data_IF_455400167768
#
_entry.id   IF_455400167768
#
_cell.length_a   1.000
_cell.length_b   1.000
_cell.length_c   1.000
_cell.angle_alpha   90.00
_cell.angle_beta   90.00
_cell.angle_gamma   90.00
#
_symmetry.space_group_name_H-M   'P 1'
#
loop_
_entity.id
_entity.type
_entity.pdbx_description
1 polymer ?
#
# COMPACT_ATOMS: atom_id res chain seq x y z
N UNK A 1 25.49 0.13 -23.10
CA UNK A 1 24.91 1.01 -23.87
C UNK A 1 23.65 1.28 -22.81
N UNK A 2 23.30 2.09 -22.73
CA UNK A 2 21.58 2.72 -21.54
C UNK A 2 21.30 3.40 -23.19
N UNK A 3 19.88 2.17 -23.55
CA UNK A 3 19.31 2.47 -24.55
C UNK A 3 18.59 4.13 -24.36
N UNK A 4 18.55 4.61 -25.43
CA UNK A 4 18.27 5.94 -25.01
C UNK A 4 16.35 6.18 -25.95
N UNK A 5 16.30 5.07 -25.98
CA UNK A 5 14.61 4.92 -26.26
C UNK A 5 14.09 4.42 -25.28
N UNK A 6 12.66 5.59 -24.70
CA UNK A 6 11.76 4.24 -24.02
C UNK A 6 10.80 4.83 -24.25
N UNK A 7 9.67 3.83 -24.39
CA UNK A 7 8.42 4.27 -24.73
C UNK A 7 7.45 4.80 -23.08
N UNK A 8 7.89 4.55 -21.88
CA UNK A 8 7.49 5.03 -21.29
C UNK A 8 8.73 6.02 -20.05
N UNK A 9 8.60 7.26 -19.42
CA UNK A 9 9.10 7.84 -17.95
C UNK A 9 8.50 8.17 -17.35
N UNK A 10 9.22 7.96 -16.41
CA UNK A 10 8.09 7.58 -14.66
C UNK A 10 9.24 8.43 -13.94
N UNK A 11 8.64 9.38 -12.95
CA UNK A 11 9.46 10.48 -12.59
C UNK A 11 8.96 9.97 -11.27
N UNK A 12 10.04 9.58 -10.16
CA UNK A 12 9.78 9.12 -8.98
C UNK A 12 9.74 7.82 -8.90
N UNK A 13 10.73 7.04 -7.55
CA UNK A 13 10.64 5.80 -7.20
C UNK A 13 9.99 5.14 -6.13
N UNK A 14 8.79 5.90 -5.66
CA UNK A 14 8.31 5.57 -5.01
C UNK A 14 7.55 3.97 -5.32
N UNK A 15 6.30 3.80 -4.24
CA UNK A 15 5.69 3.01 -4.19
C UNK A 15 4.79 3.20 -5.79
N UNK A 16 4.39 3.83 -6.10
CA UNK A 16 3.22 4.17 -7.45
C UNK A 16 4.23 4.42 -8.52
N UNK A 17 5.07 4.73 -8.74
CA UNK A 17 5.86 5.02 -9.57
C UNK A 17 6.31 3.37 -9.85
N UNK A 18 7.50 2.57 -9.26
CA UNK A 18 8.11 1.14 -9.43
C UNK A 18 6.10 0.45 -9.57
N UNK A 19 5.21 0.51 -8.86
CA UNK A 19 4.20 -0.38 -9.48
C UNK A 19 3.60 -0.37 -10.84
N UNK A 20 3.40 1.45 -11.27
CA UNK A 20 3.27 1.36 -12.84
C UNK A 20 4.62 0.84 -13.20
N UNK A 21 5.52 1.13 -13.19
CA UNK A 21 6.20 0.89 -14.20
C UNK A 21 6.87 -0.66 -14.19
N UNK A 22 6.35 -1.47 -13.08
CA UNK A 22 6.65 -3.00 -13.83
C UNK A 22 5.06 -3.57 -14.34
N UNK A 23 3.96 -2.71 -14.36
CA UNK A 23 3.00 -3.34 -14.96
C UNK A 23 3.09 -2.80 -16.66
N UNK A 24 3.69 -1.74 -16.87
CA UNK A 24 4.23 -1.73 -18.49
C UNK A 24 5.10 -2.00 -19.04
N UNK A 25 6.29 -2.86 -17.75
CA UNK A 25 7.18 -3.00 -18.35
C UNK A 25 6.72 -4.80 -18.85
N UNK A 26 5.31 -5.16 -18.08
CA UNK A 26 5.01 -6.67 -17.97
C UNK A 26 4.46 -6.84 -19.34
N UNK A 27 3.24 -5.33 -19.82
CA UNK A 27 3.04 -4.98 -20.88
C UNK A 27 3.87 -5.06 -22.33
N UNK A 28 5.24 -5.46 -22.52
CA UNK A 28 5.89 -5.22 -22.98
C UNK A 28 6.22 -3.72 -23.61
N UNK A 29 6.17 -2.99 -22.62
CA UNK A 29 6.77 -1.73 -22.93
C UNK A 29 7.66 -1.07 -22.15
N UNK A 30 8.89 -0.81 -22.95
CA UNK A 30 10.40 -0.19 -22.39
C UNK A 30 10.11 0.81 -21.58
N UNK A 31 10.81 1.03 -20.28
CA UNK A 31 10.45 1.89 -19.11
C UNK A 31 11.53 2.33 -18.38
N UNK A 32 11.72 3.56 -18.28
CA UNK A 32 12.67 4.34 -17.38
C UNK A 32 12.06 4.48 -16.25
N UNK A 33 12.66 4.88 -14.91
CA UNK A 33 12.23 5.59 -13.66
C UNK A 33 13.42 6.52 -13.47
N UNK A 34 13.12 7.51 -12.96
CA UNK A 34 13.70 8.62 -12.53
C UNK A 34 13.74 8.77 -10.76
N UNK A 35 14.94 8.21 -10.33
CA UNK A 35 14.67 8.84 -9.00
C UNK A 35 15.49 9.43 -8.62
N UNK A 36 15.62 10.71 -7.40
CA UNK A 36 16.46 11.43 -7.37
C UNK A 36 17.26 10.54 -5.82
N UNK A 37 16.63 10.36 -5.40
CA UNK A 37 17.26 9.33 -3.80
C UNK A 37 18.10 8.11 -4.43
N UNK A 38 19.00 7.47 -3.91
CA UNK A 38 19.77 6.72 -3.99
C UNK A 38 18.86 5.39 -3.51
N UNK A 39 18.23 5.26 -3.01
CA UNK A 39 17.24 3.83 -2.47
C UNK A 39 15.84 3.98 -2.76
N UNK A 40 15.09 2.91 -3.02
CA UNK A 40 13.82 2.92 -3.30
C UNK A 40 12.77 3.29 -2.18
N UNK A 41 11.88 3.97 -2.48
CA UNK A 41 10.96 4.16 -1.03
C UNK A 41 11.54 4.95 -0.21
N UNK A 42 12.33 5.81 -0.07
CA UNK A 42 13.07 6.48 0.82
C UNK A 42 12.32 8.24 1.57
N UNK A 43 11.33 8.30 0.69
CA UNK A 43 10.43 9.39 1.54
C UNK A 43 8.78 8.55 1.66
N UNK A 44 7.85 8.84 1.15
CA UNK A 44 6.47 8.71 2.17
C UNK A 44 6.55 7.23 1.71
N UNK A 45 6.60 6.15 0.83
CA UNK A 45 6.62 5.15 0.50
C UNK A 45 7.52 3.90 1.81
N UNK A 46 8.49 4.91 2.33
CA UNK A 46 9.16 4.05 3.38
C UNK A 46 8.93 4.54 4.74
N UNK A 47 8.11 5.78 4.80
CA UNK A 47 7.53 7.03 5.98
C UNK A 47 6.24 6.97 6.04
N UNK A 48 5.80 5.77 6.51
CA UNK A 48 4.29 5.36 6.37
C UNK A 48 4.05 4.67 7.91
N UNK A 49 2.74 4.23 8.16
CA UNK A 49 2.02 3.43 9.38
C UNK A 49 2.48 1.61 9.03
N UNK A 50 2.75 1.90 8.08
CA UNK A 50 2.74 0.65 7.47
C UNK A 50 1.32 -0.43 7.42
N UNK A 51 0.25 0.61 7.56
CA UNK A 51 -1.21 -0.62 7.64
C UNK A 51 -1.50 -1.14 6.11
N UNK A 52 -1.66 -2.26 5.84
CA UNK A 52 -2.29 -2.58 5.07
C UNK A 52 -4.17 -2.47 5.01
N UNK A 53 -4.48 -1.33 4.35
CA UNK A 53 -5.82 -1.02 4.97
C UNK A 53 -7.13 -1.88 4.05
N UNK A 54 -7.89 -2.08 5.04
CA UNK A 54 -9.09 -2.54 4.80
C UNK A 54 -10.17 -1.89 3.34
N UNK A 55 -10.24 -0.71 3.64
CA UNK A 55 -11.00 -0.22 2.83
C UNK A 55 -12.20 0.19 3.63
N UNK A 56 -12.76 -0.15 4.66
CA UNK A 56 -13.76 0.07 5.41
C UNK A 56 -14.80 1.64 5.33
N UNK A 57 -13.73 2.42 5.19
CA UNK A 57 -14.04 3.86 5.44
C UNK A 57 -14.50 4.33 4.06
N UNK A 58 -14.34 3.77 3.11
CA UNK A 58 -14.70 4.34 1.74
C UNK A 58 -16.25 3.81 1.08
N UNK A 59 -17.17 4.88 0.79
CA UNK A 59 -18.59 4.63 0.39
C UNK A 59 -18.33 3.33 -0.72
N UNK A 60 -19.27 2.41 -0.84
CA UNK A 60 -19.82 1.58 -1.10
C UNK A 60 -19.64 1.96 -2.67
N UNK A 61 -19.23 0.62 -3.79
CA UNK A 61 -19.01 0.92 -5.20
C UNK A 61 -18.41 2.50 -5.51
N UNK A 62 -17.70 2.95 -4.81
CA UNK A 62 -16.91 4.28 -5.07
C UNK A 62 -15.50 3.50 -5.60
N UNK A 63 -14.95 4.22 -5.95
CA UNK A 63 -13.13 3.82 -7.17
C UNK A 63 -12.54 3.65 -6.14
N UNK A 64 -12.46 4.11 -4.70
CA UNK A 64 -11.59 4.41 -3.89
C UNK A 64 -11.83 2.94 -2.62
N UNK A 65 -13.03 2.48 -3.04
CA UNK A 65 -13.36 1.48 -2.37
C UNK A 65 -13.27 -0.10 -3.07
N UNK A 66 -13.17 0.30 -4.41
CA UNK A 66 -13.18 -1.31 -5.30
C UNK A 66 -11.83 -1.21 -5.22
N UNK A 67 -10.78 -0.14 -5.73
CA UNK A 67 -9.27 0.26 -5.81
C UNK A 67 -8.59 -0.59 -4.91
N UNK A 68 -8.75 -0.18 -3.16
CA UNK A 68 -8.67 -0.40 -2.12
C UNK A 68 -8.49 -1.89 -1.96
N UNK A 69 -9.74 -2.53 -2.53
CA UNK A 69 -10.25 -3.80 -1.47
C UNK A 69 -9.12 -4.92 -2.75
N UNK A 70 -9.50 -4.56 -3.74
CA UNK A 70 -8.67 -5.23 -5.14
C UNK A 70 -7.07 -4.91 -4.93
N UNK A 71 -6.21 -3.88 -4.63
CA UNK A 71 -5.16 -3.53 -4.02
C UNK A 71 -4.65 -3.93 -2.82
N UNK A 72 -5.62 -3.81 -1.77
CA UNK A 72 -4.86 -5.25 -0.72
C UNK A 72 -4.91 -6.81 -1.18
N UNK A 73 -5.58 -7.43 -2.18
CA UNK A 73 -5.69 -8.33 -2.57
C UNK A 73 -4.28 -8.61 -3.13
N UNK A 74 -4.02 -7.94 -4.07
CA UNK A 74 -2.58 -7.89 -4.82
C UNK A 74 -1.60 -7.45 -4.48
N UNK A 75 -1.51 -6.56 -3.36
CA UNK A 75 -0.69 -6.95 -2.25
C UNK A 75 0.36 -8.11 -1.64
N UNK A 76 -1.10 -8.60 -1.21
CA UNK A 76 -1.37 -9.91 -0.33
C UNK A 76 -0.44 -11.28 -0.94
N UNK A 77 -0.88 -10.69 -2.46
CA UNK A 77 -0.27 -11.90 -3.00
C UNK A 77 1.11 -11.09 -3.30
N UNK A 78 1.12 -10.69 -3.85
CA UNK A 78 2.83 -10.25 -4.01
C UNK A 78 3.16 -10.30 -2.87
N UNK A 79 2.95 -9.89 -1.69
CA UNK A 79 3.88 -10.09 -0.78
C UNK A 79 4.49 -11.61 -0.28
N UNK A 80 3.70 -12.20 -0.28
CA UNK A 80 3.74 -13.59 -0.15
C UNK A 80 4.53 -14.42 -1.74
N UNK A 81 4.70 -13.61 -2.72
CA UNK A 81 5.58 -14.27 -3.92
C UNK A 81 6.85 -13.83 -3.46
N UNK A 82 7.05 -12.59 -2.93
CA UNK A 82 8.26 -12.26 -2.75
C UNK A 82 8.64 -12.41 -1.34
N UNK A 83 7.77 -12.97 -0.80
CA UNK A 83 8.55 -13.75 0.66
C UNK A 83 8.53 -12.26 1.68
N UNK A 84 7.85 -11.23 1.26
CA UNK A 84 7.84 -10.14 2.40
C UNK A 84 6.87 -10.54 4.02
N UNK A 85 7.54 -10.20 4.84
CA UNK A 85 7.07 -10.56 5.88
C UNK A 85 5.70 -9.44 6.09
N UNK A 86 4.63 -9.78 6.62
CA UNK A 86 3.52 -9.44 7.01
C UNK A 86 2.65 -9.68 7.94
N UNK A 87 1.75 -9.19 8.59
CA UNK A 87 0.56 -9.92 9.11
C UNK A 87 -0.70 -9.20 9.50
N UNK A 88 -1.61 -9.81 9.26
CA UNK A 88 -3.05 -9.98 8.72
C UNK A 88 -3.80 -10.31 10.17
N UNK A 89 -3.31 -9.05 11.24
CA UNK A 89 -4.06 -9.32 12.72
C UNK A 89 -5.69 -8.72 13.09
N UNK A 90 -6.15 -7.65 11.52
CA UNK A 90 -7.29 -7.08 11.13
C UNK A 90 -7.06 -5.70 12.50
N UNK A 91 -7.74 -4.94 12.32
CA UNK A 91 -7.85 -3.82 13.31
C UNK A 91 -8.90 -3.58 14.51
N UNK A 92 -9.03 -2.92 15.43
CA UNK A 92 -10.00 -2.59 16.22
C UNK A 92 -10.30 -1.21 15.61
N UNK A 93 -11.54 -0.88 15.60
CA UNK A 93 -12.18 0.86 15.44
C UNK A 93 -12.48 0.84 16.51
N UNK A 94 -12.32 2.07 17.58
CA UNK A 94 -13.04 2.56 18.44
C UNK A 94 -13.57 4.16 18.44
N UNK A 95 -14.70 4.26 18.92
CA UNK A 95 -15.79 5.31 19.17
C UNK A 95 -16.61 5.91 20.19
N UNK A 96 -16.90 6.61 20.65
CA UNK A 96 -17.85 6.95 21.60
C UNK A 96 -19.29 6.44 21.23
N UNK A 97 -19.20 7.14 20.08
CA UNK A 97 -20.64 7.08 19.43
C UNK A 97 -21.36 5.68 18.36
N UNK A 98 -22.13 4.96 19.44
CA UNK A 98 -22.43 3.53 18.90
C UNK A 98 -22.76 3.53 17.13
N UNK A 99 -23.46 4.70 16.84
CA UNK A 99 -24.06 4.78 15.43
C UNK A 99 -23.24 4.80 14.73
N UNK A 100 -21.85 5.01 15.00
CA UNK A 100 -20.83 5.51 13.95
C UNK A 100 -20.34 3.90 13.91
N UNK A 101 -20.13 3.25 14.74
CA UNK A 101 -19.59 1.77 15.27
C UNK A 101 -20.88 0.98 13.50
N UNK A 102 -22.06 1.16 14.32
CA UNK A 102 -23.24 0.61 13.27
C UNK A 102 -22.59 0.64 12.13
N UNK A 103 -22.68 2.13 11.63
CA UNK A 103 -22.82 2.45 10.54
C UNK A 103 -21.46 1.93 9.54
N UNK A 104 -20.17 1.65 10.02
CA UNK A 104 -19.34 0.97 9.72
C UNK A 104 -19.57 -0.73 9.41
N UNK A 105 -20.19 -1.12 10.50
CA UNK A 105 -20.59 -2.50 10.74
C UNK A 105 -21.33 -2.91 9.46
N UNK A 106 -22.82 -1.55 9.31
CA UNK A 106 -23.59 -1.98 7.94
C UNK A 106 -22.60 -1.79 6.86
N UNK A 107 -21.81 -0.74 6.59
CA UNK A 107 -20.64 -0.47 5.47
C UNK A 107 -19.99 -2.02 5.11
N UNK A 108 -19.20 -3.02 6.22
CA UNK A 108 -18.77 -3.87 5.72
C UNK A 108 -19.38 -5.05 4.96
N UNK A 109 -20.88 -4.87 5.56
CA UNK A 109 -21.71 -5.89 4.42
C UNK A 109 -21.68 -5.21 3.00
N UNK A 110 -21.93 -3.91 3.10
CA UNK A 110 -22.07 -3.24 1.56
C UNK A 110 -20.98 -3.67 0.73
N UNK A 111 -19.80 -3.62 1.70
CA UNK A 111 -18.61 -4.13 1.02
C UNK A 111 -18.23 -5.85 0.82
N UNK A 112 -19.22 -6.41 1.33
CA UNK A 112 -18.63 -7.50 1.18
C UNK A 112 -17.59 -8.36 2.19
N UNK A 113 -17.19 -7.48 3.31
CA UNK A 113 -16.31 -7.77 4.25
C UNK A 113 -16.64 -8.61 5.10
N UNK A 114 -16.51 -10.12 4.94
CA UNK A 114 -16.45 -11.31 5.48
C UNK A 114 -16.00 -10.81 7.22
N UNK A 115 -16.14 -11.48 8.17
CA UNK A 115 -15.72 -11.61 9.88
C UNK A 115 -15.49 -10.26 10.67
N UNK A 116 -16.24 -9.09 9.70
CA UNK A 116 -16.54 -8.12 10.75
C UNK A 116 -17.54 -7.96 11.77
N UNK A 117 -17.34 -7.74 12.75
CA UNK A 117 -17.92 -7.44 14.12
C UNK A 117 -17.82 -6.90 15.46
N UNK A 118 -18.63 -6.40 15.66
CA UNK A 118 -19.04 -5.48 17.08
C UNK A 118 -18.58 -6.10 18.08
N UNK A 119 -17.47 -5.88 18.97
CA UNK A 119 -16.55 -6.63 19.91
C UNK A 119 -17.41 -6.04 21.11
N UNK A 120 -17.69 -6.79 22.30
CA UNK A 120 -17.98 -6.64 23.91
C UNK A 120 -17.22 -6.23 24.59
N UNK A 121 -17.47 -5.35 25.45
CA UNK A 121 -16.36 -4.40 26.41
C UNK A 121 -15.12 -5.43 26.88
N UNK A 122 -15.40 -6.50 27.34
CA UNK A 122 -14.41 -7.80 27.54
C UNK A 122 -13.56 -8.36 26.41
N UNK A 123 -13.95 -8.66 24.83
CA UNK A 123 -13.67 -8.90 24.13
C UNK A 123 -12.47 -7.66 23.15
N UNK A 124 -13.40 -6.35 23.56
CA UNK A 124 -12.29 -5.16 23.25
C UNK A 124 -11.22 -5.42 24.50
N UNK A 125 -10.94 -5.87 25.15
CA UNK A 125 -10.30 -5.17 26.62
C UNK A 125 -9.05 -6.52 26.03
N UNK A 126 -9.48 -7.88 25.46
CA UNK A 126 -8.45 -8.85 25.59
C UNK A 126 -7.66 -8.39 24.49
N UNK A 127 -8.26 -7.48 23.11
CA UNK A 127 -7.44 -7.04 22.09
C UNK A 127 -6.82 -5.72 22.57
N UNK A 128 -7.46 -4.75 23.33
CA UNK A 128 -6.70 -3.43 23.80
C UNK A 128 -7.06 -2.99 25.10
N UNK A 129 -5.92 -3.51 25.72
CA UNK A 129 -6.08 -3.62 27.33
C UNK A 129 -6.34 -2.18 27.88
N UNK A 130 -5.38 -1.13 27.20
CA UNK A 130 -5.87 0.30 27.77
C UNK A 130 -6.81 0.76 27.35
N UNK A 131 -8.04 0.25 26.79
CA UNK A 131 -8.97 0.71 25.77
C UNK A 131 -10.42 1.60 26.99
N UNK A 132 -10.22 3.04 26.76
CA UNK A 132 -11.24 3.54 28.04
C UNK A 132 -12.75 3.54 27.69
N UNK A 133 -12.62 2.99 26.17
CA UNK A 133 -14.10 2.92 25.53
C UNK A 133 -14.23 1.64 25.25
N UNK A 134 -16.02 0.97 25.68
CA UNK A 134 -16.23 -0.30 26.18
C UNK A 134 -16.94 -1.11 24.56
N UNK A 135 -16.51 -0.56 23.53
CA UNK A 135 -17.05 -1.10 22.53
C UNK A 135 -15.96 -0.44 21.05
N UNK A 136 -16.21 -1.62 20.29
CA UNK A 136 -15.54 -1.16 19.15
C UNK A 136 -15.91 -2.14 18.06
N UNK A 137 -15.32 -2.00 16.83
CA UNK A 137 -15.35 -3.08 15.48
C UNK A 137 -14.01 -3.56 15.33
N UNK A 138 -14.56 -4.87 15.31
CA UNK A 138 -13.04 -5.32 14.50
C UNK A 138 -13.33 -5.87 13.24
N UNK A 139 -12.27 -5.53 12.26
CA UNK A 139 -11.82 -5.42 10.97
C UNK A 139 -10.71 -6.31 10.54
N UNK A 140 -11.30 -7.75 10.07
CA UNK A 140 -10.08 -8.75 10.13
C UNK A 140 -9.19 -8.23 9.05
N UNK A 141 -9.85 -7.60 7.94
CA UNK A 141 -8.92 -7.45 6.83
C UNK A 141 -7.72 -6.43 6.47
N UNK A 142 -7.50 -6.13 7.40
CA UNK A 142 -6.46 -4.93 7.96
C UNK A 142 -5.41 -5.58 8.68
N UNK A 143 -4.03 -5.44 7.89
CA UNK A 143 -2.84 -5.98 9.04
C UNK A 143 -1.30 -4.43 8.47
N UNK A 144 -0.41 -5.39 8.78
CA UNK A 144 1.04 -4.22 8.75
C UNK A 144 1.81 -4.93 7.57
N UNK A 145 2.70 -4.31 6.85
CA UNK A 145 3.70 -4.42 6.40
C UNK A 145 4.52 -3.15 6.30
N UNK A 146 5.87 -3.78 6.13
CA UNK A 146 6.61 -2.40 5.69
C UNK A 146 6.93 -2.35 4.23
N UNK A 147 6.64 -0.98 3.93
CA UNK A 147 6.26 -0.71 2.72
C UNK A 147 7.75 -0.07 1.95
N UNK A 148 8.69 0.04 2.89
CA UNK A 148 9.76 -0.07 2.06
C UNK A 148 10.09 -1.09 1.11
N UNK A 149 10.21 -1.89 2.17
CA UNK A 149 10.77 -3.63 1.26
C UNK A 149 9.98 -3.96 0.23
N UNK A 150 8.68 -3.84 0.23
CA UNK A 150 7.65 -3.52 -0.62
C UNK A 150 8.11 -2.94 -2.49
N UNK A 151 8.33 -1.83 -2.21
CA UNK A 151 9.12 -0.48 -2.95
C UNK A 151 10.46 -1.42 -3.68
N UNK A 152 11.25 -1.52 -2.72
CA UNK A 152 12.28 -2.22 -2.99
C UNK A 152 12.42 -3.71 -4.05
N UNK A 153 11.89 -4.52 -3.28
CA UNK A 153 11.19 -5.49 -3.93
C UNK A 153 10.60 -5.36 -5.50
N UNK A 154 10.07 -3.67 -5.57
CA UNK A 154 9.11 -3.50 -6.91
C UNK A 154 10.22 -3.12 -7.63
N UNK A 155 11.57 -2.41 -6.97
CA UNK A 155 12.34 -1.74 -8.27
C UNK A 155 13.59 -2.74 -8.69
N UNK A 156 13.26 -4.18 -7.89
CA UNK A 156 14.00 -5.50 -7.85
C UNK A 156 13.23 -6.22 -9.21
N UNK A 157 11.70 -6.10 -9.20
CA UNK A 157 11.27 -7.10 -10.44
C UNK A 157 11.57 -5.95 -11.47
N UNK A 158 11.25 -4.42 -11.67
CA UNK A 158 11.25 -3.49 -12.73
C UNK A 158 12.70 -4.14 -13.33
N UNK A 159 13.90 -4.26 -13.09
CA UNK A 159 15.30 -4.62 -13.49
C UNK A 159 15.03 -6.08 -14.04
N UNK A 160 14.68 -7.04 -13.46
CA UNK A 160 14.37 -8.20 -13.70
C UNK A 160 14.01 -8.38 -15.02
N UNK A 161 12.41 -7.55 -15.42
CA UNK A 161 11.81 -7.92 -16.51
C UNK A 161 12.61 -6.74 -17.38
N UNK A 162 13.57 -6.31 -17.26
CA UNK A 162 15.01 -5.34 -18.39
C UNK A 162 14.69 -3.87 -18.29
N UNK A 163 13.28 -3.01 -17.41
CA UNK A 163 13.09 -1.69 -16.86
C UNK A 163 14.41 -1.39 -16.28
N UNK A 164 14.54 -0.45 -16.59
CA UNK A 164 15.65 0.96 -15.92
C UNK A 164 15.37 1.79 -14.79
N UNK A 165 16.05 2.23 -13.96
CA UNK A 165 15.89 2.35 -12.94
C UNK A 165 17.42 3.73 -13.11
N UNK A 166 17.06 5.10 -13.42
CA UNK A 166 18.58 5.97 -12.93
C UNK A 166 18.12 6.82 -12.28
N UNK A 167 19.39 6.92 -11.00
CA UNK A 167 19.39 7.64 -9.90
C UNK A 167 20.26 9.08 -10.34
N UNK A 168 19.42 9.89 -9.91
CA UNK A 168 20.28 10.94 -9.89
C UNK A 168 20.36 11.94 -8.70
N UNK A 169 21.48 12.59 -8.23
CA UNK A 169 21.18 13.15 -7.04
C UNK A 169 20.90 14.46 -7.53
N UNK A 170 21.07 15.51 -9.05
CA UNK A 170 20.73 16.22 -9.09
C UNK A 170 20.86 16.71 -10.65
N UNK A 171 19.69 16.46 -11.24
CA UNK A 171 19.08 16.77 -13.24
C UNK A 171 19.13 17.91 -12.79
N UNK A 172 19.38 18.72 -12.34
CA UNK A 172 19.45 20.50 -12.28
C UNK A 172 20.70 20.93 -11.92
N UNK A 173 21.97 20.64 -11.35
CA UNK A 173 23.01 20.93 -11.34
C UNK A 173 24.37 20.39 -11.85
N UNK A 174 23.45 19.68 -12.69
CA UNK A 174 24.44 18.97 -13.61
C UNK A 174 24.11 19.84 -15.44
N UNK A 175 23.36 20.31 -15.27
CA UNK A 175 22.85 21.41 -16.61
C UNK A 175 23.90 22.52 -16.60
N UNK A 176 24.25 22.78 -15.26
CA UNK A 176 24.24 24.25 -15.00
C UNK A 176 26.45 24.27 -15.19
N UNK A 177 26.93 23.01 -15.52
CA UNK A 177 28.31 22.79 -15.51
C UNK A 177 28.58 22.48 -16.82
N UNK A 178 28.69 23.35 -17.80
CA UNK A 178 29.44 23.90 -19.14
C UNK A 178 30.17 25.06 -18.87
#
# INVERSE_FOLDING_TARGET
MVNNNYDFLIVGGGIVGFSTAVQLQKSGKSVLVLEKEKTPGSHQSGRNSGVIHSGIYYKPNSFKSQLSIRGRELLIEFLKIKNIPFRLEGKVVVDKNIKKIENLLNRSKDLNMEGVKILTSDQLLEKEPNSVIKQGLFVPQAGVVNYRKVTEALAEELKSHGGCRLYTSDAADDSLRV
#
